data_IF_506441191615
#
_entry.id   IF_506441191615
#
_cell.length_a   1.000
_cell.length_b   1.000
_cell.length_c   1.000
_cell.angle_alpha   90.00
_cell.angle_beta   90.00
_cell.angle_gamma   90.00
#
_symmetry.space_group_name_H-M   'P 1'
#
loop_
_entity.id
_entity.type
_entity.pdbx_description
1 polymer ?
#
# COMPACT_ATOMS: atom_id res chain seq x y z
N UNK A 1 27.24 35.19 15.33
CA UNK A 1 27.56 34.21 14.85
C UNK A 1 26.86 32.89 15.25
N UNK A 2 25.74 32.25 14.22
CA UNK A 2 25.26 30.66 14.57
C UNK A 2 26.03 30.33 13.78
N UNK A 3 26.94 29.06 14.70
CA UNK A 3 27.07 28.20 13.85
C UNK A 3 26.34 27.09 13.59
N UNK A 4 26.31 27.12 12.33
CA UNK A 4 25.32 26.32 11.23
C UNK A 4 25.97 24.43 11.17
N UNK A 5 25.42 23.57 12.39
CA UNK A 5 25.79 22.27 12.27
C UNK A 5 25.61 21.67 11.36
N UNK A 6 27.28 21.43 10.10
CA UNK A 6 26.83 20.64 9.18
C UNK A 6 26.67 19.11 9.58
N UNK A 7 25.49 18.79 9.35
CA UNK A 7 25.64 17.62 9.16
C UNK A 7 26.51 16.52 8.31
N UNK A 8 27.12 15.67 9.36
CA UNK A 8 28.43 15.01 8.87
C UNK A 8 27.63 14.07 7.50
N UNK A 9 27.87 14.24 5.95
CA UNK A 9 27.53 13.24 5.13
C UNK A 9 27.41 12.39 5.69
N UNK A 10 26.66 11.14 5.15
CA UNK A 10 26.42 9.31 5.21
C UNK A 10 27.89 9.56 4.20
N UNK A 11 28.72 8.86 4.33
CA UNK A 11 30.04 7.98 3.61
C UNK A 11 29.67 6.97 3.20
N UNK A 12 29.37 7.65 1.86
CA UNK A 12 29.17 6.64 1.00
C UNK A 12 30.12 5.18 0.45
N UNK A 13 29.84 4.41 1.27
CA UNK A 13 30.74 2.83 1.06
C UNK A 13 30.71 2.42 -0.37
N UNK A 14 31.62 3.13 -0.80
CA UNK A 14 32.53 2.32 -1.96
C UNK A 14 32.80 1.26 -2.12
N UNK A 15 32.34 0.61 -3.37
CA UNK A 15 32.46 -1.09 -3.63
C UNK A 15 34.27 -0.92 -3.68
N UNK A 16 34.72 -1.79 -3.65
CA UNK A 16 36.63 -1.73 -3.89
C UNK A 16 36.83 -1.90 -5.37
N UNK A 17 37.34 -1.39 -6.22
CA UNK A 17 37.52 -1.14 -7.78
C UNK A 17 37.93 -2.52 -8.55
N UNK A 18 37.42 -2.76 -9.87
CA UNK A 18 36.72 -4.33 -9.63
C UNK A 18 36.44 -4.97 -9.14
N UNK A 19 35.53 -4.31 -8.63
CA UNK A 19 34.42 -5.29 -7.69
C UNK A 19 32.65 -4.92 -7.90
N UNK A 20 31.86 -5.88 -8.36
CA UNK A 20 30.64 -5.02 -8.14
C UNK A 20 29.62 -6.18 -7.02
N UNK A 21 28.69 -5.08 -6.20
CA UNK A 21 28.02 -5.66 -5.60
C UNK A 21 26.92 -6.40 -5.81
N UNK A 22 26.13 -7.37 -5.43
CA UNK A 22 24.67 -7.74 -6.15
C UNK A 22 23.34 -6.83 -6.64
N UNK A 23 24.15 -5.58 -5.57
CA UNK A 23 22.91 -4.16 -6.11
C UNK A 23 23.46 -3.82 -7.51
N UNK A 24 24.82 -3.71 -7.90
CA UNK A 24 24.93 -3.49 -9.04
C UNK A 24 24.77 -4.20 -10.22
N UNK A 25 25.08 -5.70 -10.05
CA UNK A 25 24.62 -6.54 -10.73
C UNK A 25 23.31 -6.58 -10.90
N UNK A 26 22.41 -6.33 -9.83
CA UNK A 26 20.57 -6.24 -10.14
C UNK A 26 20.61 -4.79 -11.23
N UNK A 27 21.30 -4.16 -11.20
CA UNK A 27 20.96 -3.03 -12.21
C UNK A 27 21.50 -3.05 -13.60
N UNK A 28 22.42 -3.73 -13.57
CA UNK A 28 22.75 -5.09 -15.16
C UNK A 28 21.71 -5.84 -15.46
N UNK A 29 20.49 -6.45 -14.93
CA UNK A 29 19.60 -7.26 -15.17
C UNK A 29 20.55 -8.66 -14.36
N UNK A 30 20.76 -8.76 -13.49
CA UNK A 30 21.44 -10.05 -13.01
C UNK A 30 19.83 -10.24 -11.50
N UNK A 31 19.55 -11.72 -12.46
CA UNK A 31 18.66 -12.19 -11.38
C UNK A 31 19.52 -12.95 -10.22
N UNK A 32 18.48 -13.04 -9.08
CA UNK A 32 19.64 -14.22 -8.19
C UNK A 32 19.86 -15.41 -8.05
N UNK A 33 18.75 -16.55 -9.46
CA UNK A 33 19.03 -17.45 -9.90
C UNK A 33 20.13 -17.06 -11.24
N UNK A 34 20.73 -16.14 -12.36
CA UNK A 34 21.95 -16.04 -12.93
C UNK A 34 22.88 -15.49 -11.79
N UNK A 35 23.03 -14.85 -10.79
CA UNK A 35 24.53 -15.40 -10.32
C UNK A 35 24.27 -16.59 -9.90
N UNK A 36 23.40 -17.39 -8.88
CA UNK A 36 23.73 -18.46 -8.55
C UNK A 36 24.52 -19.33 -9.99
N UNK A 37 23.76 -19.25 -11.03
CA UNK A 37 23.80 -20.41 -12.13
C UNK A 37 25.66 -19.99 -12.37
N UNK A 38 25.88 -18.88 -12.74
CA UNK A 38 27.04 -18.42 -13.54
C UNK A 38 27.97 -17.73 -13.19
N UNK A 39 28.07 -17.33 -11.82
CA UNK A 39 28.85 -16.53 -10.87
C UNK A 39 29.18 -17.56 -9.65
N UNK A 40 28.10 -17.81 -9.02
CA UNK A 40 28.63 -19.43 -8.12
C UNK A 40 28.62 -18.54 -6.52
N UNK A 41 29.83 -18.96 -6.22
CA UNK A 41 30.55 -17.80 -5.42
C UNK A 41 30.98 -17.05 -5.00
N UNK A 42 30.62 -16.00 -4.17
CA UNK A 42 31.30 -14.70 -4.30
C UNK A 42 32.49 -14.12 -4.16
N UNK A 43 33.15 -13.14 -4.53
CA UNK A 43 34.76 -13.34 -4.46
C UNK A 43 35.42 -12.40 -3.13
N UNK A 44 34.30 -11.63 -2.93
CA UNK A 44 34.84 -11.11 -1.41
C UNK A 44 33.96 -10.86 -0.84
N UNK A 45 33.66 -9.81 1.12
CA UNK A 45 32.69 -9.51 1.44
C UNK A 45 32.75 -7.74 1.94
N UNK A 46 32.54 -6.82 2.14
CA UNK A 46 32.49 -5.97 2.49
C UNK A 46 31.55 -5.39 3.84
N UNK A 47 31.74 -4.56 4.84
CA UNK A 47 30.96 -4.56 5.95
C UNK A 47 29.99 -4.09 5.13
N UNK A 48 28.72 -3.88 5.76
CA UNK A 48 27.32 -3.48 5.21
C UNK A 48 27.06 -1.84 5.78
N UNK A 49 27.20 -0.88 5.14
CA UNK A 49 27.01 0.53 6.20
C UNK A 49 25.89 0.86 6.28
N UNK A 50 24.97 -0.08 6.35
CA UNK A 50 23.58 -0.32 6.71
C UNK A 50 23.27 -0.39 8.51
N UNK A 51 22.77 0.07 9.14
CA UNK A 51 22.69 -0.82 10.60
C UNK A 51 21.08 -0.80 10.37
N UNK A 52 20.25 -1.42 10.96
CA UNK A 52 19.02 -2.10 11.58
C UNK A 52 18.85 -1.54 12.79
N UNK A 53 18.38 -0.44 13.31
CA UNK A 53 18.37 -0.24 14.74
C UNK A 53 19.91 -0.26 15.32
N UNK A 54 20.04 -0.68 16.63
CA UNK A 54 21.55 -1.48 16.84
C UNK A 54 22.06 -2.46 16.35
N UNK A 55 21.65 -3.20 15.40
CA UNK A 55 22.37 -4.00 14.74
C UNK A 55 22.95 -3.82 13.73
N UNK A 56 24.06 -4.52 13.17
CA UNK A 56 24.65 -4.38 11.65
C UNK A 56 24.11 -5.49 11.40
N UNK A 57 24.04 -5.10 9.43
CA UNK A 57 23.79 -5.99 9.10
C UNK A 57 24.39 -7.09 8.26
N UNK A 58 24.22 -8.14 7.52
CA UNK A 58 25.14 -8.85 7.24
C UNK A 58 25.75 -8.02 5.87
N UNK A 59 27.29 -8.80 5.95
CA UNK A 59 28.26 -8.04 5.11
C UNK A 59 27.96 -8.05 3.25
N UNK A 60 28.14 -7.36 2.68
CA UNK A 60 28.12 -7.62 1.21
C UNK A 60 28.80 -8.23 0.69
N UNK A 61 28.03 -9.27 -0.26
CA UNK A 61 28.44 -9.95 -1.34
C UNK A 61 29.02 -9.48 -2.66
N UNK A 62 30.82 -9.38 -2.69
CA UNK A 62 31.54 -8.91 -4.22
C UNK A 62 31.39 -9.86 -4.92
N UNK A 63 31.44 -9.62 -6.12
CA UNK A 63 31.75 -9.97 -7.60
C UNK A 63 32.84 -9.53 -8.51
N UNK A 64 34.32 -10.27 -8.65
CA UNK A 64 35.00 -9.44 -9.47
C UNK A 64 34.51 -8.93 -11.16
N UNK A 65 34.48 -7.84 -11.24
CA UNK A 65 33.64 -7.33 -12.54
C UNK A 65 34.58 -7.95 -14.07
N UNK A 66 35.35 -8.26 -13.88
CA UNK A 66 36.24 -8.97 -14.91
C UNK A 66 35.49 -10.10 -15.35
N UNK A 67 34.72 -11.19 -14.60
CA UNK A 67 34.28 -12.72 -14.35
C UNK A 67 33.03 -12.05 -14.85
N UNK A 68 32.34 -11.15 -14.05
CA UNK A 68 31.17 -10.50 -14.62
C UNK A 68 30.86 -10.15 -15.96
N UNK A 69 31.75 -9.71 -16.22
CA UNK A 69 32.08 -9.16 -17.84
C UNK A 69 32.14 -10.52 -18.68
N UNK A 70 33.17 -11.31 -18.75
CA UNK A 70 33.20 -12.43 -19.36
C UNK A 70 32.00 -13.30 -19.38
N UNK A 71 31.17 -13.48 -18.38
CA UNK A 71 29.86 -14.05 -18.29
C UNK A 71 29.02 -13.07 -19.21
N UNK A 72 28.53 -12.03 -19.29
CA UNK A 72 27.88 -11.02 -19.84
C UNK A 72 27.84 -10.77 -21.73
N UNK A 73 29.29 -11.63 -21.79
CA UNK A 73 29.47 -11.60 -23.42
C UNK A 73 28.95 -13.47 -23.87
N UNK A 74 28.77 -14.34 -22.52
CA UNK A 74 28.53 -15.70 -23.77
C UNK A 74 27.26 -15.85 -23.94
N UNK A 75 27.21 -16.20 -24.65
CA UNK A 75 25.61 -16.57 -25.77
C UNK A 75 24.68 -16.93 -24.67
N UNK A 76 24.90 -18.15 -23.88
CA UNK A 76 24.25 -18.94 -22.93
C UNK A 76 23.55 -18.04 -21.54
N UNK A 77 24.20 -16.63 -21.21
CA UNK A 77 23.74 -15.81 -20.63
C UNK A 77 22.95 -14.90 -20.91
N UNK A 78 23.32 -14.13 -22.70
CA UNK A 78 22.48 -13.79 -22.94
C UNK A 78 21.40 -13.97 -23.22
N UNK A 79 20.90 -15.48 -23.41
CA UNK A 79 20.06 -15.95 -23.65
C UNK A 79 18.90 -16.46 -22.56
N UNK A 80 19.72 -16.59 -21.66
CA UNK A 80 19.00 -16.63 -20.09
C UNK A 80 18.56 -15.41 -19.27
N UNK A 81 19.69 -14.20 -19.46
CA UNK A 81 18.96 -13.27 -19.61
C UNK A 81 17.64 -12.43 -20.13
N UNK A 82 17.40 -12.49 -21.18
CA UNK A 82 15.88 -12.67 -22.13
C UNK A 82 15.11 -13.17 -21.27
N UNK A 83 15.40 -14.40 -20.66
CA UNK A 83 14.01 -15.39 -20.57
C UNK A 83 13.99 -14.68 -19.47
N UNK A 84 14.43 -14.64 -18.47
CA UNK A 84 14.94 -14.25 -16.96
C UNK A 84 13.68 -12.91 -17.00
N UNK A 85 13.95 -11.91 -18.72
CA UNK A 85 13.30 -10.25 -18.60
C UNK A 85 11.82 -10.82 -18.71
N UNK A 86 11.55 -11.75 -20.09
CA UNK A 86 10.35 -11.60 -20.17
C UNK A 86 9.25 -12.74 -18.90
N UNK A 87 9.97 -13.73 -18.21
CA UNK A 87 9.22 -14.02 -17.07
C UNK A 87 8.86 -13.46 -16.63
N UNK A 88 9.87 -12.25 -15.96
CA UNK A 88 9.53 -10.91 -15.00
C UNK A 88 8.30 -10.34 -15.21
N UNK A 89 8.22 -9.60 -17.20
CA UNK A 89 7.06 -9.55 -17.69
C UNK A 89 6.20 -9.85 -17.26
N UNK A 90 5.91 -11.32 -17.79
CA UNK A 90 4.84 -12.06 -17.50
C UNK A 90 3.92 -12.14 -15.94
N UNK A 91 5.26 -12.43 -15.12
CA UNK A 91 5.10 -12.18 -13.25
C UNK A 91 4.56 -10.93 -13.32
N UNK A 92 4.61 -9.98 -13.81
CA UNK A 92 4.30 -8.25 -13.52
C UNK A 92 2.47 -8.49 -13.94
N UNK A 93 2.53 -8.47 -15.71
CA UNK A 93 1.35 -8.50 -15.77
C UNK A 93 0.10 -9.83 -15.32
N UNK A 94 0.58 -11.16 -15.31
CA UNK A 94 0.16 -11.81 -14.21
C UNK A 94 -0.51 -11.13 -12.59
N UNK A 95 0.10 -10.32 -12.40
CA UNK A 95 0.03 -9.39 -10.90
C UNK A 95 -0.89 -8.78 -10.82
N UNK A 96 -0.66 -7.87 -11.60
CA UNK A 96 -1.83 -6.89 -12.52
C UNK A 96 -3.28 -7.54 -12.51
N UNK A 97 -3.07 -8.05 -13.30
CA UNK A 97 -4.31 -9.13 -13.78
C UNK A 97 -5.08 -9.57 -12.63
N UNK A 98 -4.19 -10.51 -11.65
CA UNK A 98 -4.88 -10.54 -10.60
C UNK A 98 -5.27 -9.80 -9.38
N UNK A 99 -4.52 -8.73 -9.26
CA UNK A 99 -5.50 -7.32 -8.56
C UNK A 99 -6.28 -6.90 -8.97
N UNK A 100 -6.47 -6.31 -10.44
CA UNK A 100 -7.39 -5.91 -11.42
C UNK A 100 -8.95 -6.97 -11.05
N UNK A 101 -8.38 -8.23 -11.32
CA UNK A 101 -9.93 -9.35 -11.17
C UNK A 101 -10.11 -8.83 -9.46
N UNK A 102 -9.23 -9.18 -8.61
CA UNK A 102 -10.05 -8.73 -7.24
C UNK A 102 -10.27 -7.28 -6.70
N UNK A 103 -10.04 -6.50 -7.23
CA UNK A 103 -10.68 -5.46 -6.77
C UNK A 103 -12.04 -5.54 -7.84
N UNK A 104 -12.20 -5.81 -9.10
CA UNK A 104 -13.24 -5.83 -9.81
C UNK A 104 -14.47 -7.01 -8.77
N UNK A 105 -14.32 -8.01 -8.38
CA UNK A 105 -15.08 -9.00 -7.33
C UNK A 105 -14.79 -7.98 -6.57
N UNK A 106 -14.42 -7.28 -5.52
CA UNK A 106 -15.01 -6.64 -4.54
C UNK A 106 -16.08 -5.60 -4.82
N UNK A 107 -15.91 -4.99 -5.69
CA UNK A 107 -16.66 -4.01 -6.35
C UNK A 107 -18.24 -4.24 -6.64
N UNK A 108 -18.06 -5.83 -7.22
CA UNK A 108 -19.15 -6.54 -7.93
C UNK A 108 -19.99 -6.83 -6.25
N UNK A 109 -19.14 -7.65 -5.89
CA UNK A 109 -19.82 -8.29 -3.91
C UNK A 109 -20.52 -6.80 -3.37
N UNK A 110 -19.56 -5.62 -3.22
CA UNK A 110 -20.53 -4.53 -2.78
C UNK A 110 -21.74 -4.03 -3.45
N UNK A 111 -21.30 -3.95 -5.23
CA UNK A 111 -22.81 -4.01 -5.89
C UNK A 111 -23.72 -4.71 -5.68
N UNK A 112 -23.49 -5.59 -5.02
CA UNK A 112 -25.03 -7.15 -4.80
C UNK A 112 -25.85 -6.41 -3.91
N UNK A 113 -24.92 -5.88 -2.96
CA UNK A 113 -25.69 -5.40 -1.86
C UNK A 113 -26.61 -4.29 -1.80
N UNK A 114 -27.81 -4.24 -1.50
CA UNK A 114 -29.30 -3.39 -1.90
C UNK A 114 -29.65 -3.22 -0.70
N UNK A 115 -29.36 -2.33 0.22
CA UNK A 115 -29.96 -2.13 1.77
C UNK A 115 -31.59 -1.48 1.54
N UNK A 116 -32.28 -1.89 2.59
CA UNK A 116 -33.83 -1.92 2.29
C UNK A 116 -33.84 -0.59 3.76
N UNK A 117 -34.39 0.09 3.63
CA UNK A 117 -34.20 1.47 4.40
C UNK A 117 -35.56 1.49 4.74
N UNK A 118 -36.15 1.96 5.79
CA UNK A 118 -37.38 1.99 6.46
C UNK A 118 -37.05 3.53 7.42
N UNK A 119 -38.00 4.33 6.31
CA UNK A 119 -37.60 5.66 7.13
C UNK A 119 -38.26 5.98 8.67
N UNK A 120 -37.56 6.05 9.36
CA UNK A 120 -38.45 6.74 10.88
C UNK A 120 -38.62 8.33 11.22
N UNK A 121 -39.22 8.56 11.63
CA UNK A 121 -39.01 10.26 12.49
C UNK A 121 -37.98 10.48 12.77
N UNK A 122 -36.81 10.87 12.22
CA UNK A 122 -35.54 11.60 12.95
C UNK A 122 -35.43 13.28 12.66
N UNK A 123 -34.81 13.58 13.67
CA UNK A 123 -34.11 15.10 13.80
C UNK A 123 -33.37 15.26 12.21
N UNK A 124 -33.47 16.51 11.51
CA UNK A 124 -32.56 16.83 10.62
C UNK A 124 -31.07 16.80 11.29
N UNK A 125 -30.05 16.23 10.38
CA UNK A 125 -28.84 15.76 10.70
C UNK A 125 -28.83 14.74 12.12
N UNK A 126 -29.61 13.92 12.15
CA UNK A 126 -29.20 12.55 12.83
C UNK A 126 -28.59 11.65 12.26
N UNK A 127 -27.60 11.81 11.81
CA UNK A 127 -26.33 11.08 10.88
C UNK A 127 -26.37 9.26 11.59
N UNK A 128 -25.70 9.42 12.90
CA UNK A 128 -25.44 8.60 13.31
C UNK A 128 -27.02 7.49 14.11
N UNK A 129 -27.84 8.12 14.17
CA UNK A 129 -29.44 7.43 14.62
C UNK A 129 -30.02 6.89 13.31
N UNK A 130 -29.92 7.04 12.06
CA UNK A 130 -30.24 7.27 10.66
C UNK A 130 -29.49 5.70 10.55
N UNK A 131 -28.38 5.74 10.72
CA UNK A 131 -27.22 4.40 10.23
C UNK A 131 -27.36 3.23 11.52
N UNK A 132 -27.33 3.79 12.75
CA UNK A 132 -27.14 2.76 13.59
C UNK A 132 -27.82 1.36 13.63
N UNK A 133 -29.19 1.62 13.15
CA UNK A 133 -30.32 -0.05 13.18
C UNK A 133 -29.95 -0.88 11.85
N UNK A 134 -28.49 -0.47 10.67
CA UNK A 134 -27.89 -1.10 9.80
C UNK A 134 -26.62 -1.72 10.51
N UNK A 135 -25.92 -1.29 10.99
CA UNK A 135 -24.50 -1.58 11.12
C UNK A 135 -24.02 -3.17 11.44
N UNK A 136 -25.11 -3.80 12.48
CA UNK A 136 -25.13 -5.49 12.71
C UNK A 136 -25.34 -6.08 11.53
N UNK A 137 -26.70 -5.24 10.78
CA UNK A 137 -26.52 -6.51 9.24
C UNK A 137 -25.53 -6.04 8.33
N UNK A 138 -24.82 -4.89 8.39
CA UNK A 138 -23.75 -4.34 7.29
C UNK A 138 -22.49 -5.37 7.43
N UNK A 139 -22.52 -5.47 9.06
CA UNK A 139 -21.52 -6.35 9.70
C UNK A 139 -21.50 -7.69 9.58
N UNK A 140 -23.16 -8.51 9.34
CA UNK A 140 -22.85 -10.07 8.68
C UNK A 140 -23.01 -10.10 7.02
N UNK A 141 -23.82 -9.09 6.75
CA UNK A 141 -23.41 -9.00 5.19
C UNK A 141 -22.24 -8.80 4.64
N UNK A 142 -20.85 -7.82 5.27
CA UNK A 142 -19.58 -8.13 4.97
C UNK A 142 -18.80 -8.92 5.52
N UNK A 143 -19.20 -10.22 6.22
CA UNK A 143 -18.74 -11.57 6.31
C UNK A 143 -19.13 -12.61 5.88
N UNK A 144 -20.55 -12.46 4.83
CA UNK A 144 -20.78 -13.73 4.10
C UNK A 144 -20.17 -13.19 2.87
N UNK A 145 -20.18 -11.97 2.57
CA UNK A 145 -19.66 -11.84 1.06
C UNK A 145 -18.05 -11.80 0.99
N UNK A 146 -17.36 -11.29 2.15
CA UNK A 146 -16.23 -11.61 2.55
C UNK A 146 -15.66 -12.97 2.16
N UNK A 147 -16.66 -13.93 2.99
CA UNK A 147 -16.73 -15.51 2.92
C UNK A 147 -16.45 -15.94 1.32
N UNK A 148 -17.26 -16.03 0.30
CA UNK A 148 -17.91 -16.03 -0.84
C UNK A 148 -16.87 -15.70 -1.16
N UNK A 149 -16.41 -14.41 -1.45
CA UNK A 149 -15.31 -13.66 -2.65
C UNK A 149 -14.23 -14.68 -1.84
N UNK A 150 -13.73 -15.12 -0.74
CA UNK A 150 -12.35 -15.68 -0.27
C UNK A 150 -12.46 -17.24 -1.05
N UNK A 151 -13.95 -17.87 -1.54
CA UNK A 151 -13.81 -19.30 -1.94
C UNK A 151 -13.48 -18.61 -3.64
N UNK A 152 -14.02 -17.40 -4.35
CA UNK A 152 -13.95 -17.22 -5.32
C UNK A 152 -12.16 -16.66 -6.19
N UNK A 153 -11.89 -15.93 -5.55
CA UNK A 153 -10.84 -14.96 -5.55
C UNK A 153 -9.31 -15.52 -4.66
N UNK A 154 -9.92 -16.59 -3.84
CA UNK A 154 -9.02 -17.17 -3.02
C UNK A 154 -8.77 -15.99 -1.45
N UNK A 155 -7.83 -16.37 -0.75
CA UNK A 155 -7.43 -15.70 0.43
C UNK A 155 -7.54 -14.00 0.35
N UNK A 156 -8.97 -13.37 0.75
CA UNK A 156 -8.62 -11.83 1.34
C UNK A 156 -7.59 -11.49 2.76
N UNK A 157 -6.91 -10.14 1.98
CA UNK A 157 -6.31 -9.66 3.47
C UNK A 157 -6.92 -8.75 3.74
N UNK A 158 -6.34 -8.34 5.04
CA UNK A 158 -7.06 -7.28 5.51
C UNK A 158 -7.47 -5.60 5.39
N UNK A 159 -6.83 -5.82 4.03
CA UNK A 159 -6.91 -4.44 3.34
C UNK A 159 -8.56 -4.82 2.78
N UNK A 160 -8.48 -6.33 2.31
CA UNK A 160 -9.57 -6.28 1.02
C UNK A 160 -10.92 -6.30 1.59
N UNK A 161 -10.79 -6.68 3.09
CA UNK A 161 -11.71 -6.64 3.81
C UNK A 161 -11.87 -5.45 4.11
N UNK A 162 -11.45 -4.35 4.75
CA UNK A 162 -11.36 -2.99 4.75
C UNK A 162 -11.80 -2.13 3.81
N UNK A 163 -11.35 -2.36 2.80
CA UNK A 163 -12.02 -1.78 1.10
C UNK A 163 -13.50 -1.90 1.22
N UNK A 164 -13.79 -3.91 1.41
CA UNK A 164 -15.11 -4.25 1.18
C UNK A 164 -15.89 -3.05 2.37
N UNK A 165 -15.85 -3.40 3.43
CA UNK A 165 -16.77 -2.90 4.63
C UNK A 165 -16.85 -1.56 3.80
N UNK A 166 -15.97 -0.78 3.58
CA UNK A 166 -16.04 0.85 3.25
C UNK A 166 -17.06 0.81 2.03
N UNK A 167 -17.13 0.12 0.94
CA UNK A 167 -18.15 0.15 0.21
C UNK A 167 -19.07 -0.39 0.25
N UNK A 168 -19.65 -1.52 1.34
CA UNK A 168 -20.87 -1.60 1.71
C UNK A 168 -21.74 -0.67 2.48
N UNK A 169 -20.71 0.42 3.50
CA UNK A 169 -20.67 1.46 3.89
C UNK A 169 -21.16 3.14 3.45
N UNK A 170 -20.63 2.85 1.71
CA UNK A 170 -20.85 3.65 1.38
C UNK A 170 -22.07 3.87 0.33
N UNK A 171 -22.80 2.08 -0.10
CA UNK A 171 -24.08 2.21 -0.25
C UNK A 171 -25.00 1.73 0.84
N UNK A 172 -24.87 1.66 2.16
CA UNK A 172 -25.98 2.05 2.65
C UNK A 172 -25.92 3.87 3.08
N UNK A 173 -24.63 4.33 2.90
CA UNK A 173 -25.21 5.86 2.74
C UNK A 173 -25.83 6.52 1.33
N UNK A 174 -25.64 6.05 0.68
CA UNK A 174 -26.53 6.26 -1.03
C UNK A 174 -27.50 6.17 -0.76
N UNK A 175 -28.22 4.88 0.02
CA UNK A 175 -29.85 4.46 0.06
C UNK A 175 -30.17 5.66 1.56
N UNK A 176 -29.14 5.85 2.51
CA UNK A 176 -30.06 6.64 3.34
C UNK A 176 -30.27 8.28 2.67
N UNK A 177 -29.11 8.58 1.91
CA UNK A 177 -29.63 9.88 1.40
C UNK A 177 -30.49 9.89 0.64
N UNK A 178 -31.26 9.00 -0.25
CA UNK A 178 -32.48 8.68 -1.11
C UNK A 178 -33.84 8.67 -0.46
N UNK A 179 -33.57 8.55 0.96
CA UNK A 179 -34.83 8.62 2.20
C UNK A 179 -34.70 9.78 2.59
N UNK A 180 -33.57 10.45 3.35
CA UNK A 180 -33.29 11.47 3.66
C UNK A 180 -32.68 12.41 3.57
N UNK A 181 -33.49 13.79 3.00
CA UNK A 181 -32.83 14.74 1.82
C UNK A 181 -31.82 15.43 2.73
N UNK A 182 -31.51 15.38 4.00
CA UNK A 182 -30.70 15.77 4.58
C UNK A 182 -29.32 15.27 5.44
N UNK A 183 -29.35 13.80 4.71
CA UNK A 183 -28.56 12.89 4.72
C UNK A 183 -27.13 13.48 3.74
N UNK A 184 -26.07 12.95 4.48
CA UNK A 184 -24.68 13.55 3.24
C UNK A 184 -24.82 12.93 2.41
N UNK A 185 -24.80 12.83 1.13
CA UNK A 185 -24.39 11.85 -0.01
C UNK A 185 -23.22 11.58 -0.12
N UNK A 186 -22.77 9.99 -0.50
CA UNK A 186 -21.09 9.96 -0.40
C UNK A 186 -20.61 10.30 -1.84
N UNK A 187 -19.44 10.92 -1.83
CA UNK A 187 -19.19 11.56 -3.16
C UNK A 187 -19.23 13.13 -3.09
N UNK A 188 -19.98 13.84 -2.23
CA UNK A 188 -20.58 14.98 -2.03
C UNK A 188 -20.03 15.65 -0.56
N UNK A 189 -18.90 15.95 -1.18
CA UNK A 189 -18.32 17.01 -0.16
C UNK A 189 -19.02 18.17 0.31
N UNK A 190 -19.64 17.77 1.42
CA UNK A 190 -20.53 18.78 2.40
C UNK A 190 -20.47 20.32 1.33
N UNK A 191 -21.56 20.57 0.30
CA UNK A 191 -21.24 21.88 0.07
C UNK A 191 -21.27 23.11 1.35
N UNK A 192 -20.23 23.57 1.79
CA UNK A 192 -20.15 24.60 2.88
C UNK A 192 -21.26 25.25 2.06
N UNK A 193 -22.12 25.37 3.06
CA UNK A 193 -23.30 26.49 3.12
C UNK A 193 -22.30 27.57 3.97
N UNK A 194 -21.57 28.64 3.72
CA UNK A 194 -20.84 29.40 4.64
C UNK A 194 -22.12 30.54 4.83
N UNK A 195 -21.47 31.66 5.58
CA UNK A 195 -20.68 31.73 7.17
C UNK A 195 -21.41 32.11 7.70
N UNK A 196 -21.01 31.85 9.08
CA UNK A 196 -21.63 32.66 10.73
C UNK A 196 -20.40 32.99 11.14
N UNK A 197 -20.42 34.49 11.06
CA UNK A 197 -19.37 34.90 11.91
C UNK A 197 -18.75 34.46 13.20
N UNK A 198 -17.76 34.29 13.51
CA UNK A 198 -17.04 34.51 14.47
C UNK A 198 -15.20 34.50 13.98
N UNK A 199 -15.15 36.07 14.14
CA UNK A 199 -13.80 36.07 14.39
C UNK A 199 -13.45 35.86 15.66
N UNK A 200 -12.43 34.41 15.53
CA UNK A 200 -11.70 34.05 16.53
C UNK A 200 -10.86 35.00 17.13
N UNK A 201 -11.07 35.59 18.17
CA UNK A 201 -10.54 36.50 19.26
C UNK A 201 -9.52 36.23 19.89
N UNK A 202 -8.28 36.34 19.42
CA UNK A 202 -7.08 35.65 20.67
C UNK A 202 -7.42 35.87 22.22
N UNK A 203 -8.65 35.61 22.85
CA UNK A 203 -8.57 35.53 24.11
C UNK A 203 -9.29 34.77 24.91
N UNK A 204 -9.97 33.65 24.45
CA UNK A 204 -10.55 32.52 25.00
C UNK A 204 -9.54 31.44 25.47
N UNK A 205 -8.25 31.80 25.97
CA UNK A 205 -7.37 30.86 26.75
C UNK A 205 -7.66 31.26 28.52
N UNK A 206 -9.06 31.49 28.59
CA UNK A 206 -9.42 31.33 30.03
C UNK A 206 -9.26 30.42 30.46
N UNK A 207 -8.06 30.16 31.57
CA UNK A 207 -8.07 29.83 33.07
C UNK A 207 -8.32 28.59 33.57
N UNK A 208 -7.58 26.98 33.19
CA UNK A 208 -8.58 25.87 34.54
C UNK A 208 -8.20 25.88 35.51
N UNK A 209 -8.98 26.84 36.69
CA UNK A 209 -8.72 26.38 37.89
C UNK A 209 -9.16 24.84 38.31
N UNK A 210 -7.48 24.05 38.80
CA UNK A 210 -8.01 22.73 39.51
C UNK A 210 -8.01 22.87 40.79
N UNK A 211 -9.48 23.26 41.22
CA UNK A 211 -9.95 22.87 42.44
C UNK A 211 -9.66 20.81 42.66
#
# INVERSE_FOLDING_TARGET
MSAETVRPGREKVVNPAGFLATQDLKERGWTPALIARFLGEHDQTRPNGLRMGRRRLPPVKLYEEARVLEVERQDTFLAAQARAADAREKAERARETRARSREAALLAAAASYTPSIHPEPLRKGAVRKAREPYLAQLEAVAGHLGQQLAQEVGRLGAKDLELLEGLLRERLDLALSSVYPWYPAPGQTATATAPRGSEARPSDWREWDWD
#
